data_IF_957021209549
#
_entry.id   IF_957021209549
#
_cell.length_a   1.000
_cell.length_b   1.000
_cell.length_c   1.000
_cell.angle_alpha   90.00
_cell.angle_beta   90.00
_cell.angle_gamma   90.00
#
_symmetry.space_group_name_H-M   'P 1'
#
loop_
_entity.id
_entity.type
_entity.pdbx_description
1 polymer ?
#
# COMPACT_ATOMS: atom_id res chain seq x y z
N UNK A 1 44.76 28.37 24.85
CA UNK A 1 43.44 28.86 24.39
C UNK A 1 42.69 28.15 23.78
N UNK A 2 41.66 27.78 24.28
CA UNK A 2 40.57 26.42 23.66
C UNK A 2 39.70 28.04 23.17
N UNK A 3 39.48 28.34 21.90
CA UNK A 3 38.62 29.17 21.77
C UNK A 3 37.27 28.71 21.16
N UNK A 4 36.09 28.54 21.86
CA UNK A 4 35.27 28.21 21.18
C UNK A 4 34.53 28.70 20.21
N UNK A 5 35.12 28.49 18.53
CA UNK A 5 34.85 28.66 17.66
C UNK A 5 33.04 29.20 17.13
N UNK A 6 32.52 30.50 17.29
CA UNK A 6 30.75 30.00 17.66
C UNK A 6 30.17 28.90 16.73
N UNK A 7 29.06 28.35 17.94
CA UNK A 7 28.17 27.56 16.74
C UNK A 7 27.21 28.42 15.95
N UNK A 8 27.09 28.38 14.95
CA UNK A 8 26.30 28.82 14.15
C UNK A 8 25.05 27.59 13.83
N UNK A 9 23.91 28.61 14.30
CA UNK A 9 22.80 27.62 14.31
C UNK A 9 21.78 28.17 13.40
N UNK A 10 21.47 27.46 11.91
CA UNK A 10 20.69 27.21 11.04
C UNK A 10 19.34 27.02 11.41
N UNK A 11 18.40 28.11 11.08
CA UNK A 11 16.61 27.33 11.81
C UNK A 11 16.02 26.82 10.03
N UNK A 12 15.31 26.05 10.24
CA UNK A 12 14.84 25.49 9.25
C UNK A 12 13.06 25.38 9.36
N UNK A 13 12.13 26.30 8.84
CA UNK A 13 10.80 26.33 8.62
C UNK A 13 10.21 25.15 7.68
N UNK A 14 9.70 24.30 7.86
CA UNK A 14 9.34 23.54 7.19
C UNK A 14 7.48 23.47 6.96
N UNK A 15 6.95 24.05 5.76
CA UNK A 15 5.08 24.17 5.38
C UNK A 15 4.80 22.59 5.25
N UNK A 16 4.40 22.22 6.64
CA UNK A 16 3.49 20.87 6.69
C UNK A 16 2.17 20.82 6.84
N UNK A 17 1.74 22.23 7.40
CA UNK A 17 0.58 22.02 7.82
C UNK A 17 -0.68 21.85 6.84
N UNK A 18 -1.55 20.84 7.05
CA UNK A 18 -3.08 20.34 6.38
C UNK A 18 -2.42 19.16 5.18
N UNK A 19 -1.16 18.93 4.94
CA UNK A 19 -0.81 17.88 3.93
C UNK A 19 -1.00 16.60 4.59
N UNK A 20 -1.61 15.51 3.24
CA UNK A 20 -2.17 14.42 4.10
C UNK A 20 -0.94 13.54 3.75
N UNK A 21 -0.93 12.56 4.67
CA UNK A 21 0.02 11.32 4.94
C UNK A 21 0.07 10.52 3.76
N UNK A 22 1.08 9.98 3.31
CA UNK A 22 1.68 9.23 2.65
C UNK A 22 1.64 7.59 3.17
N UNK A 23 2.26 6.91 2.46
CA UNK A 23 2.16 5.08 2.51
C UNK A 23 0.61 4.14 2.58
N UNK A 24 -0.44 4.89 3.04
CA UNK A 24 -1.21 3.66 3.43
C UNK A 24 -2.60 4.66 3.00
N UNK A 25 -3.83 4.17 2.45
CA UNK A 25 -4.81 4.73 1.93
C UNK A 25 -5.67 5.26 3.61
N UNK A 26 -6.06 6.11 3.30
CA UNK A 26 -6.92 7.10 4.41
C UNK A 26 -8.18 6.17 4.64
N UNK A 27 -8.99 5.57 3.23
CA UNK A 27 -9.98 4.90 3.53
C UNK A 27 -9.84 3.10 2.71
N UNK A 28 -10.93 2.25 3.89
CA UNK A 28 -10.50 1.39 3.43
C UNK A 28 -11.96 0.16 4.11
N UNK A 29 -12.47 -0.10 3.16
CA UNK A 29 -13.79 -1.04 3.10
C UNK A 29 -13.10 -2.46 2.98
N UNK A 30 -13.68 -3.83 3.72
CA UNK A 30 -13.46 -4.72 3.09
C UNK A 30 -14.83 -5.62 3.83
N UNK A 31 -15.19 -6.43 2.97
CA UNK A 31 -16.10 -7.31 3.00
C UNK A 31 -15.57 -8.59 2.05
N UNK A 32 -16.10 -9.74 3.15
CA UNK A 32 -15.92 -11.23 2.80
C UNK A 32 -17.58 -11.80 3.03
N UNK A 33 -17.62 -13.42 2.21
CA UNK A 33 -18.17 -14.15 2.30
C UNK A 33 -17.85 -15.72 2.23
N UNK A 34 -18.06 -16.62 3.04
CA UNK A 34 -17.49 -17.85 3.60
C UNK A 34 -18.70 -18.79 3.27
N UNK A 35 -18.36 -19.57 2.29
CA UNK A 35 -19.37 -20.65 1.92
C UNK A 35 -19.22 -21.84 2.35
N UNK A 36 -19.48 -22.85 2.98
CA UNK A 36 -19.66 -24.31 2.85
C UNK A 36 -20.53 -25.25 2.14
N UNK A 37 -20.27 -25.04 0.51
CA UNK A 37 -21.36 -25.84 -0.27
C UNK A 37 -21.43 -27.34 -0.31
N UNK A 38 -20.42 -28.37 0.47
CA UNK A 38 -20.09 -29.46 0.91
C UNK A 38 -19.67 -29.84 2.07
N UNK A 39 -19.50 -31.02 2.70
CA UNK A 39 -18.91 -30.88 4.09
C UNK A 39 -17.28 -31.14 3.79
N UNK A 40 -16.79 -30.66 4.69
CA UNK A 40 -14.86 -30.60 4.47
C UNK A 40 -14.62 -29.09 3.45
N UNK A 41 -15.27 -29.04 2.53
CA UNK A 41 -15.30 -27.34 1.99
C UNK A 41 -15.66 -26.28 2.44
N UNK A 42 -15.04 -25.49 2.47
CA UNK A 42 -14.98 -23.99 2.96
C UNK A 42 -14.32 -23.27 1.59
N UNK A 43 -14.83 -21.96 0.88
CA UNK A 43 -14.01 -21.11 -0.30
C UNK A 43 -15.01 -19.84 0.48
N UNK A 44 -14.10 -18.76 0.52
CA UNK A 44 -13.93 -17.86 1.07
C UNK A 44 -13.53 -16.56 -0.21
N UNK A 45 -14.52 -15.78 -0.54
CA UNK A 45 -14.39 -14.70 -1.10
C UNK A 45 -13.71 -12.74 0.05
N UNK A 46 -13.10 -12.45 -0.20
CA UNK A 46 -12.59 -11.50 0.12
C UNK A 46 -12.42 -10.17 -0.39
N UNK A 47 -13.58 -9.12 -0.17
CA UNK A 47 -12.95 -8.27 -1.33
C UNK A 47 -12.59 -6.40 -0.12
N UNK A 48 -11.07 -6.20 -0.59
CA UNK A 48 -11.14 -5.03 -0.31
C UNK A 48 -10.96 -3.70 -1.20
N UNK A 49 -11.62 -3.08 -0.78
CA UNK A 49 -11.82 -1.46 -1.59
C UNK A 49 -10.72 -0.51 -1.04
N UNK A 50 -9.77 0.25 -1.30
CA UNK A 50 -8.99 1.51 -0.96
C UNK A 50 -9.14 2.38 -1.87
N UNK A 51 -9.00 4.15 -1.29
CA UNK A 51 -8.98 5.11 -1.42
C UNK A 51 -8.82 6.13 -0.41
N UNK A 52 -8.39 7.36 -0.97
CA UNK A 52 -7.79 8.32 -0.14
C UNK A 52 -6.59 7.82 0.14
N UNK A 53 -5.51 7.00 -0.76
CA UNK A 53 -3.61 7.20 -0.64
C UNK A 53 -3.18 8.25 -1.33
N UNK A 54 -2.33 8.69 -0.78
CA UNK A 54 -1.31 9.71 -1.26
C UNK A 54 -0.32 9.93 -1.67
N UNK A 55 0.68 9.97 -2.53
CA UNK A 55 2.10 9.78 -1.95
C UNK A 55 2.73 10.51 -1.11
N UNK A 56 3.74 9.50 -0.53
CA UNK A 56 4.31 9.69 0.25
C UNK A 56 5.24 11.08 0.11
N UNK A 57 5.87 11.47 0.97
CA UNK A 57 6.71 12.50 0.89
C UNK A 57 7.93 13.03 2.40
N UNK A 58 8.56 13.74 1.50
CA UNK A 58 9.76 14.06 2.77
C UNK A 58 9.44 15.68 3.42
N UNK A 59 9.65 15.30 4.60
CA UNK A 59 9.51 16.94 4.76
C UNK A 59 10.43 18.03 4.23
N UNK A 60 11.73 17.24 4.27
CA UNK A 60 12.71 18.68 3.54
C UNK A 60 12.36 18.86 2.20
N UNK A 61 11.77 17.90 1.65
CA UNK A 61 11.24 18.50 0.29
C UNK A 61 9.91 19.90 0.33
N UNK A 62 9.71 20.21 1.98
CA UNK A 62 8.48 21.07 1.95
C UNK A 62 9.18 22.53 3.22
N UNK A 63 10.62 22.45 2.51
CA UNK A 63 11.04 23.45 3.15
C UNK A 63 10.70 25.12 2.73
N UNK A 64 10.52 25.63 3.64
CA UNK A 64 10.62 27.43 3.18
C UNK A 64 11.77 27.81 2.53
N UNK A 65 11.06 28.35 1.38
CA UNK A 65 12.68 28.86 0.39
C UNK A 65 12.56 30.50 0.12
N UNK A 66 13.19 31.05 -1.10
CA UNK A 66 12.66 32.44 -1.28
C UNK A 66 12.03 32.63 -1.80
N UNK A 67 11.22 31.42 -2.48
CA UNK A 67 9.82 31.60 -3.55
C UNK A 67 8.67 30.97 -2.43
N UNK A 68 8.64 31.12 -1.17
CA UNK A 68 8.06 30.47 -0.03
C UNK A 68 7.58 29.47 0.78
N UNK A 69 6.54 29.42 0.99
CA UNK A 69 5.96 27.73 1.59
C UNK A 69 5.49 27.23 0.63
N UNK A 70 5.91 25.81 0.19
CA UNK A 70 4.91 24.90 -0.85
C UNK A 70 4.08 23.69 -0.08
N UNK A 71 2.93 24.38 -0.17
CA UNK A 71 1.82 23.92 0.74
C UNK A 71 0.79 23.03 0.20
N UNK A 72 0.91 22.73 -1.47
CA UNK A 72 -0.07 21.94 -2.39
C UNK A 72 0.26 20.51 -1.98
N UNK A 73 -0.93 20.12 -2.00
CA UNK A 73 -1.03 19.07 -1.61
C UNK A 73 -0.57 17.77 -2.76
N UNK A 74 0.23 16.72 -2.21
CA UNK A 74 0.36 15.48 -2.69
C UNK A 74 -0.13 14.67 -3.85
N UNK A 75 0.20 13.99 -4.53
CA UNK A 75 -1.41 13.70 -5.42
C UNK A 75 -1.70 12.53 -5.27
N UNK A 76 -3.09 12.51 -4.92
CA UNK A 76 -4.00 11.34 -4.65
C UNK A 76 -3.39 10.30 -5.74
N UNK A 77 -3.75 8.73 -5.25
CA UNK A 77 -3.26 7.76 -6.30
C UNK A 77 -4.84 7.43 -6.56
N UNK A 78 -5.08 6.66 -7.82
CA UNK A 78 -6.33 6.04 -8.03
C UNK A 78 -6.78 5.48 -6.85
N UNK A 79 -8.20 4.76 -6.76
CA UNK A 79 -8.59 4.31 -5.90
C UNK A 79 -8.63 2.40 -6.81
N UNK A 80 -8.39 1.56 -5.85
CA UNK A 80 -8.68 0.07 -6.29
C UNK A 80 -9.01 -0.53 -5.62
N UNK A 81 -9.96 -1.81 -6.29
CA UNK A 81 -9.96 -2.77 -5.56
C UNK A 81 -10.15 -4.34 -5.44
N UNK A 82 -10.03 -5.20 -4.60
CA UNK A 82 -9.13 -6.49 -4.71
C UNK A 82 -9.76 -7.78 -4.05
N UNK A 83 -10.19 -8.69 -5.14
CA UNK A 83 -10.84 -9.94 -4.70
C UNK A 83 -10.08 -10.72 -4.47
N UNK A 84 -9.79 -11.45 -3.29
CA UNK A 84 -9.48 -12.50 -3.03
C UNK A 84 -10.24 -13.77 -2.58
N UNK A 85 -9.52 -15.52 -2.89
CA UNK A 85 -10.07 -16.21 -3.33
C UNK A 85 -9.58 -17.20 -2.13
N UNK A 86 -9.99 -17.97 -1.22
CA UNK A 86 -10.02 -18.99 -0.27
C UNK A 86 -10.03 -20.00 -0.38
N UNK A 87 -9.46 -21.24 -0.35
CA UNK A 87 -10.30 -22.40 -0.57
C UNK A 87 -9.38 -23.42 1.11
N UNK A 88 -10.18 -23.92 1.48
CA UNK A 88 -9.82 -25.38 2.32
C UNK A 88 -10.46 -26.45 2.42
N UNK A 89 -10.12 -27.40 1.95
CA UNK A 89 -10.76 -28.33 2.10
C UNK A 89 -10.04 -30.21 2.90
N UNK A 90 -11.10 -30.09 3.96
CA UNK A 90 -10.69 -31.66 4.57
C UNK A 90 -11.06 -32.70 3.61
N UNK A 91 -10.11 -33.55 3.22
CA UNK A 91 -10.06 -34.30 2.39
C UNK A 91 -10.93 -35.52 3.28
N UNK A 92 -11.63 -36.45 2.60
CA UNK A 92 -12.12 -37.98 3.59
C UNK A 92 -11.12 -38.31 3.82
N UNK A 93 -10.79 -38.99 4.74
CA UNK A 93 -9.63 -39.68 5.97
C UNK A 93 -9.44 -41.13 5.08
N UNK A 94 -8.00 -41.23 5.00
CA UNK A 94 -7.41 -42.37 3.77
C UNK A 94 -6.70 -42.91 4.77
N UNK A 95 -6.33 -43.87 5.14
CA UNK A 95 -5.63 -44.95 6.10
C UNK A 95 -5.07 -44.67 7.34
N UNK A 96 -6.39 -43.56 7.81
CA UNK A 96 -5.43 -43.04 9.08
C UNK A 96 -4.74 -41.78 8.91
N UNK A 97 -4.93 -40.87 7.53
CA UNK A 97 -4.27 -39.58 7.58
C UNK A 97 -5.67 -38.94 7.71
N UNK A 98 -5.76 -37.42 8.31
CA UNK A 98 -6.09 -36.27 7.83
C UNK A 98 -5.28 -35.47 7.18
N UNK A 99 -6.09 -35.30 6.01
CA UNK A 99 -5.59 -34.22 5.18
C UNK A 99 -6.18 -33.13 4.99
N UNK A 100 -5.33 -31.93 4.69
CA UNK A 100 -6.25 -30.68 4.29
C UNK A 100 -5.28 -29.86 3.30
N UNK A 101 -6.06 -29.95 1.97
CA UNK A 101 -6.03 -28.71 0.80
C UNK A 101 -6.47 -27.75 0.98
N UNK A 102 -5.47 -27.02 0.77
CA UNK A 102 -5.29 -25.56 0.85
C UNK A 102 -5.07 -24.61 -1.12
N UNK A 103 -6.34 -23.69 -0.63
CA UNK A 103 -5.53 -22.70 -2.26
C UNK A 103 -5.90 -21.43 -1.95
N UNK A 104 -5.43 -20.47 -2.69
CA UNK A 104 -5.51 -19.18 -2.27
C UNK A 104 -5.34 -18.37 -3.50
N UNK A 105 -5.83 -17.64 -4.08
CA UNK A 105 -5.64 -17.08 -5.72
C UNK A 105 -6.13 -15.34 -5.00
N UNK A 106 -4.85 -14.91 -5.16
CA UNK A 106 -4.81 -13.54 -4.65
C UNK A 106 -5.05 -12.44 -5.61
N UNK A 107 -5.98 -11.31 -5.96
CA UNK A 107 -5.67 -10.45 -7.14
C UNK A 107 -6.65 -11.29 -7.74
N UNK A 108 -7.66 -12.05 -7.52
CA UNK A 108 -8.08 -12.52 -8.56
C UNK A 108 -8.85 -11.57 -9.87
N UNK A 109 -9.31 -11.06 -10.00
CA UNK A 109 -9.72 -9.53 -10.59
C UNK A 109 -8.29 -9.23 -12.33
N UNK A 110 -6.92 -9.49 -11.60
CA UNK A 110 -6.22 -9.10 -12.08
C UNK A 110 -5.98 -7.99 -12.48
N UNK A 111 -6.21 -6.68 -11.27
CA UNK A 111 -6.49 -5.49 -11.49
C UNK A 111 -5.62 -5.11 -11.49
N UNK A 112 -4.79 -4.21 -12.17
CA UNK A 112 -3.89 -3.30 -12.18
C UNK A 112 -3.69 -2.14 -11.26
N UNK A 113 -2.91 -1.80 -10.08
CA UNK A 113 -3.31 -1.05 -8.92
C UNK A 113 -1.99 -0.19 -8.53
N UNK A 114 -1.85 0.99 -8.25
CA UNK A 114 -0.97 1.55 -7.40
C UNK A 114 -0.69 1.04 -6.21
N UNK A 115 -0.09 0.43 -5.32
CA UNK A 115 0.04 0.06 -3.88
C UNK A 115 0.68 1.08 -3.08
N UNK A 116 1.87 1.97 -3.72
CA UNK A 116 2.40 3.20 -3.22
C UNK A 116 2.73 3.95 -4.07
N UNK A 117 3.26 5.21 -3.35
CA UNK A 117 3.97 6.47 -4.38
C UNK A 117 4.48 7.02 -3.93
N UNK A 118 5.68 7.93 -4.36
CA UNK A 118 6.59 8.25 -3.66
C UNK A 118 6.12 9.78 -4.97
N UNK A 119 6.02 11.06 -3.75
CA UNK A 119 6.13 12.63 -4.23
C UNK A 119 8.05 12.82 -4.52
N UNK A 120 8.31 12.67 -5.82
CA UNK A 120 9.33 13.24 -6.60
C UNK A 120 9.97 14.42 -7.18
N UNK A 121 8.43 14.80 -6.74
CA UNK A 121 8.44 16.96 -7.41
C UNK A 121 9.71 17.84 -7.06
N UNK A 122 10.51 17.41 -5.90
CA UNK A 122 11.93 18.43 -5.57
C UNK A 122 13.03 17.54 -6.48
N UNK A 123 13.04 16.44 -7.14
CA UNK A 123 13.73 15.64 -7.99
C UNK A 123 13.56 15.80 -9.04
N UNK A 124 12.36 15.61 -9.69
CA UNK A 124 12.33 15.17 -10.89
C UNK A 124 11.77 16.47 -11.69
N UNK A 125 11.68 17.62 -10.66
CA UNK A 125 11.50 18.59 -11.22
C UNK A 125 12.37 19.88 -11.99
N UNK A 126 12.03 20.19 -12.63
CA UNK A 126 12.66 21.38 -13.90
C UNK A 126 12.42 22.94 -12.60
N UNK A 127 12.22 22.05 -11.45
CA UNK A 127 11.94 23.56 -10.00
C UNK A 127 10.50 23.59 -9.88
N UNK A 128 9.71 23.58 -10.59
CA UNK A 128 8.18 23.87 -10.75
C UNK A 128 7.43 22.90 -9.51
N UNK A 129 8.06 22.24 -8.61
CA UNK A 129 7.20 22.05 -6.90
C UNK A 129 5.91 21.10 -7.51
N UNK A 130 5.37 21.18 -8.84
CA UNK A 130 4.43 20.40 -9.40
C UNK A 130 4.19 18.82 -8.75
N UNK A 131 3.59 18.56 -7.24
CA UNK A 131 2.84 16.99 -6.82
C UNK A 131 2.19 16.34 -7.35
N UNK A 132 2.00 16.31 -8.62
CA UNK A 132 1.25 15.53 -9.92
C UNK A 132 2.23 14.32 -10.25
N UNK A 133 0.63 13.63 -10.09
CA UNK A 133 1.00 11.60 -11.08
C UNK A 133 2.71 11.82 -12.18
N UNK A 134 2.76 12.46 -12.54
CA UNK A 134 4.07 12.49 -13.54
C UNK A 134 5.11 12.80 -13.09
N UNK A 135 4.79 13.78 -11.72
CA UNK A 135 6.45 14.12 -10.72
C UNK A 135 6.31 12.65 -9.66
N UNK A 136 5.57 12.11 -9.29
CA UNK A 136 5.45 10.89 -8.40
C UNK A 136 5.97 9.48 -9.63
N UNK A 137 6.95 8.69 -8.79
CA UNK A 137 7.40 7.34 -8.32
C UNK A 137 6.34 6.72 -7.91
N UNK A 138 6.12 5.35 -8.71
CA UNK A 138 4.89 4.34 -8.45
C UNK A 138 5.36 3.09 -8.25
N UNK A 139 4.43 2.46 -7.32
CA UNK A 139 4.65 0.73 -7.00
C UNK A 139 3.75 -0.12 -7.38
N UNK A 140 3.79 -0.60 -8.61
CA UNK A 140 2.52 -0.67 -8.77
C UNK A 140 2.57 -2.32 -7.65
N UNK A 141 1.06 -2.58 -7.17
CA UNK A 141 0.72 -3.73 -6.32
C UNK A 141 1.07 -5.26 -6.93
N UNK A 142 0.69 -6.38 -6.36
CA UNK A 142 1.23 -7.56 -7.16
C UNK A 142 0.14 -8.16 -8.50
N UNK A 143 0.29 -8.74 -9.04
CA UNK A 143 -0.48 -8.58 -10.21
C UNK A 143 -1.51 -10.55 -9.60
N UNK A 144 -2.47 -10.77 -10.27
CA UNK A 144 -3.20 -11.87 -9.90
C UNK A 144 -1.92 -13.48 -9.78
N UNK A 145 -2.12 -13.93 -8.45
CA UNK A 145 -1.08 -15.31 -8.04
C UNK A 145 -1.82 -15.82 -7.16
N UNK A 146 -1.20 -17.03 -7.15
CA UNK A 146 -1.95 -18.26 -6.69
C UNK A 146 -0.72 -19.17 -5.48
N UNK A 147 -1.18 -19.85 -4.22
CA UNK A 147 -0.37 -21.07 -3.82
C UNK A 147 -1.47 -21.96 -3.99
N UNK A 148 -0.89 -23.06 -3.15
CA UNK A 148 -1.69 -24.54 -2.94
C UNK A 148 -0.23 -24.86 -1.40
N UNK A 149 -1.30 -25.79 -0.78
CA UNK A 149 -0.82 -26.00 0.38
C UNK A 149 -1.54 -27.63 0.43
N UNK A 150 -1.04 -28.70 1.10
CA UNK A 150 -1.29 -29.65 1.99
C UNK A 150 -0.70 -29.43 2.98
N UNK A 151 -1.70 -30.20 3.88
CA UNK A 151 -1.22 -30.22 5.25
C UNK A 151 -1.66 -32.22 5.11
N UNK A 152 -0.90 -32.44 6.15
CA UNK A 152 -1.43 -34.11 6.58
C UNK A 152 -0.45 -34.46 7.97
N UNK A 153 -1.80 -34.49 8.45
CA UNK A 153 -1.90 -35.21 9.98
C UNK A 153 -2.05 -36.86 10.34
N UNK A 154 -0.65 -37.14 10.82
CA UNK A 154 -0.85 -38.48 11.73
C UNK A 154 -0.76 -39.06 12.76
#
# INVERSE_FOLDING_TARGET
DNQIIGQTSTEYEYALNNLKVGDMPQTAYVGGLTVKPIKGLSVQGLYRWYDNHYSDWSPDAREVDEDGADRAQVWKTPSYGKLDLHLAYKLPEVAGLDMTLTGHLFNALDDVYIQDATDNSKYNGYGDKVHAAHNAEVFLGSPRHFNLGLTVNF
#
